data_IF_664728851008
#
_entry.id   IF_664728851008
#
_cell.length_a   1.000
_cell.length_b   1.000
_cell.length_c   1.000
_cell.angle_alpha   90.00
_cell.angle_beta   90.00
_cell.angle_gamma   90.00
#
_symmetry.space_group_name_H-M   'P 1'
#
loop_
_entity.id
_entity.type
_entity.pdbx_description
1 polymer ?
#
# COMPACT_ATOMS: atom_id res chain seq x y z
N UNK A 1 19.38 -7.47 -9.33
CA UNK A 1 17.96 -7.58 -8.58
C UNK A 1 17.94 -8.45 -8.04
N UNK A 2 17.23 -8.55 -6.83
CA UNK A 2 16.78 -9.65 -5.90
C UNK A 2 15.86 -9.85 -5.86
N UNK A 3 15.23 -11.31 -6.56
CA UNK A 3 14.10 -12.01 -6.51
C UNK A 3 13.16 -11.65 -5.46
N UNK A 4 11.91 -11.55 -5.61
CA UNK A 4 11.17 -11.02 -4.26
C UNK A 4 9.71 -11.96 -4.22
N UNK A 5 9.80 -12.61 -3.39
CA UNK A 5 8.11 -13.18 -3.43
C UNK A 5 7.16 -12.69 -2.48
N UNK A 6 5.72 -12.68 -2.72
CA UNK A 6 4.93 -11.68 -1.78
C UNK A 6 3.89 -13.20 -1.05
N UNK A 7 4.26 -12.43 0.42
CA UNK A 7 3.44 -13.29 1.42
C UNK A 7 2.08 -13.27 1.50
N UNK A 8 1.74 -14.09 0.68
CA UNK A 8 -0.23 -14.03 1.11
C UNK A 8 -0.70 -14.03 2.12
N UNK A 9 -0.02 -14.40 2.87
CA UNK A 9 -0.64 -13.96 4.63
C UNK A 9 -0.58 -12.71 5.48
N UNK A 10 -0.21 -11.70 4.17
CA UNK A 10 -0.04 -10.81 4.43
C UNK A 10 -1.35 -9.85 3.49
N UNK A 11 -1.49 -10.77 2.30
CA UNK A 11 -2.28 -10.10 1.28
C UNK A 11 -3.74 -9.33 1.62
N UNK A 12 -3.97 -8.27 1.39
CA UNK A 12 -5.12 -7.55 2.04
C UNK A 12 -6.05 -8.58 1.19
N UNK A 13 -7.55 -8.70 1.45
CA UNK A 13 -8.43 -9.36 0.90
C UNK A 13 -8.35 -9.37 -0.64
N UNK A 14 -8.48 -8.15 -0.82
CA UNK A 14 -8.68 -7.57 -2.58
C UNK A 14 -7.67 -8.19 -3.71
N UNK A 15 -6.85 -8.58 -2.91
CA UNK A 15 -5.59 -8.63 -3.41
C UNK A 15 -5.56 -10.59 -3.77
N UNK A 16 -5.17 -10.80 -4.98
CA UNK A 16 -5.30 -12.27 -5.14
C UNK A 16 -3.32 -12.04 -5.71
N UNK A 17 -2.21 -13.10 -5.24
CA UNK A 17 -1.31 -13.66 -5.36
C UNK A 17 -1.12 -14.67 -6.45
N UNK A 18 -0.38 -14.47 -7.64
CA UNK A 18 0.01 -15.39 -8.81
C UNK A 18 0.78 -17.05 -8.14
N UNK A 19 0.48 -17.87 -8.82
CA UNK A 19 1.31 -18.92 -8.16
C UNK A 19 2.42 -18.89 -8.01
N UNK A 20 3.47 -18.07 -8.71
CA UNK A 20 4.83 -17.98 -8.50
C UNK A 20 5.37 -17.19 -7.60
N UNK A 21 4.44 -16.56 -7.00
CA UNK A 21 4.66 -15.62 -5.69
C UNK A 21 5.28 -14.12 -6.33
N UNK A 22 5.26 -13.91 -7.66
CA UNK A 22 5.67 -12.97 -7.98
C UNK A 22 5.24 -11.45 -8.46
N UNK A 23 3.55 -12.05 -8.31
CA UNK A 23 2.71 -10.88 -9.50
C UNK A 23 1.40 -10.74 -8.20
N UNK A 24 0.55 -9.88 -8.43
CA UNK A 24 -1.02 -9.86 -7.99
C UNK A 24 -1.45 -9.38 -9.16
N UNK A 25 -3.29 -9.70 -8.79
CA UNK A 25 -4.36 -9.18 -9.38
C UNK A 25 -4.68 -8.30 -8.16
N UNK A 26 -5.45 -7.43 -8.35
CA UNK A 26 -6.81 -6.69 -7.27
C UNK A 26 -7.74 -6.97 -8.20
N UNK A 27 -8.93 -7.57 -7.06
CA UNK A 27 -9.80 -8.37 -7.56
C UNK A 27 -11.44 -7.13 -7.71
N UNK A 28 -10.86 -6.10 -7.05
CA UNK A 28 -12.46 -5.23 -6.97
C UNK A 28 -13.47 -4.90 -8.20
N UNK A 29 -13.57 -5.59 -9.51
CA UNK A 29 -14.46 -5.58 -10.13
C UNK A 29 -15.71 -6.18 -10.14
N UNK A 30 -15.95 -6.95 -8.88
CA UNK A 30 -17.24 -7.05 -9.18
C UNK A 30 -18.30 -6.32 -7.85
N UNK A 31 -18.97 -5.72 -8.51
CA UNK A 31 -20.24 -5.29 -8.38
C UNK A 31 -20.85 -5.02 -6.71
N UNK A 32 -20.17 -5.00 -6.27
CA UNK A 32 -20.30 -4.13 -4.33
C UNK A 32 -19.76 -3.85 -3.73
N UNK A 33 -18.81 -2.62 -4.79
CA UNK A 33 -17.96 -1.69 -4.42
C UNK A 33 -19.02 -0.30 -4.18
N UNK A 34 -19.77 -0.20 -4.88
CA UNK A 34 -20.49 0.93 -5.42
C UNK A 34 -20.75 1.79 -3.78
N UNK A 35 -21.66 0.92 -3.34
CA UNK A 35 -22.36 1.36 -1.73
C UNK A 35 -20.82 1.56 -0.64
N UNK A 36 -20.32 0.93 -0.69
CA UNK A 36 -18.92 1.30 -0.09
C UNK A 36 -17.61 2.56 -0.40
N UNK A 37 -17.68 2.77 -1.77
CA UNK A 37 -16.75 3.29 -2.23
C UNK A 37 -18.21 5.30 -2.38
N UNK A 38 -19.18 5.24 -2.16
CA UNK A 38 -19.84 6.53 -2.28
C UNK A 38 -19.82 6.68 -0.34
N UNK A 39 -20.05 5.91 0.46
CA UNK A 39 -19.80 6.18 1.83
C UNK A 39 -18.07 6.67 1.71
N UNK A 40 -17.31 6.13 1.55
CA UNK A 40 -15.99 6.21 1.55
C UNK A 40 -15.81 8.02 0.95
N UNK A 41 -16.37 8.08 -0.41
CA UNK A 41 -16.15 9.15 -0.75
C UNK A 41 -16.75 10.42 -0.13
N UNK A 42 -18.36 9.74 0.29
CA UNK A 42 -18.92 11.42 1.68
C UNK A 42 -17.63 11.25 2.81
N UNK A 43 -17.00 10.35 3.40
CA UNK A 43 -16.21 10.15 4.20
C UNK A 43 -15.36 11.44 3.40
N UNK A 44 -14.53 10.89 2.67
CA UNK A 44 -13.05 11.42 2.23
C UNK A 44 -13.54 12.99 1.93
N UNK A 45 -14.58 13.34 1.46
CA UNK A 45 -14.95 14.84 0.95
C UNK A 45 -14.95 15.22 2.16
N UNK A 46 -15.43 15.28 3.52
CA UNK A 46 -15.21 15.76 5.20
C UNK A 46 -14.05 15.43 5.54
N UNK A 47 -13.18 14.74 5.10
CA UNK A 47 -11.61 14.44 5.79
C UNK A 47 -10.73 15.57 4.77
N UNK A 48 -11.23 15.50 3.97
CA UNK A 48 -10.36 16.76 2.63
C UNK A 48 -10.63 18.45 3.16
N UNK A 49 -11.89 18.42 3.77
CA UNK A 49 -12.06 20.35 4.66
C UNK A 49 -11.30 20.03 5.30
N UNK A 50 -10.72 19.03 6.32
CA UNK A 50 -9.94 18.84 7.08
C UNK A 50 -8.44 18.66 7.01
N UNK A 51 -7.78 18.93 5.62
CA UNK A 51 -6.57 18.70 5.46
C UNK A 51 -5.86 18.97 6.10
N UNK A 52 -4.88 18.26 7.40
CA UNK A 52 -3.59 18.41 7.53
C UNK A 52 -2.35 17.51 6.96
N UNK A 53 -1.65 17.33 6.49
CA UNK A 53 -0.62 16.42 5.71
C UNK A 53 -0.72 14.95 6.17
N UNK A 54 -1.72 14.92 6.89
CA UNK A 54 -1.70 12.97 6.74
C UNK A 54 -2.78 12.46 6.66
N UNK A 55 -3.76 13.20 5.51
CA UNK A 55 -4.76 12.62 5.05
C UNK A 55 -4.58 11.52 4.12
N UNK A 56 -3.44 10.87 3.80
CA UNK A 56 -3.21 10.12 2.99
C UNK A 56 -2.93 8.34 4.18
N UNK A 57 -3.31 7.63 4.38
CA UNK A 57 -3.27 6.55 5.25
C UNK A 57 -2.88 5.30 4.46
N UNK A 58 -1.68 5.02 4.44
CA UNK A 58 -1.58 3.42 3.97
C UNK A 58 -1.84 2.42 4.42
N UNK A 59 -2.81 2.55 5.48
CA UNK A 59 -3.19 1.61 6.69
C UNK A 59 -4.86 1.60 5.70
N UNK A 60 -5.02 2.43 4.73
CA UNK A 60 -6.61 2.17 4.03
C UNK A 60 -6.51 1.49 2.78
N UNK A 61 -5.60 2.00 2.43
CA UNK A 61 -5.19 1.01 1.64
C UNK A 61 -4.73 -0.31 0.89
N UNK A 62 -5.26 -1.58 0.09
CA UNK A 62 -4.68 -2.69 0.01
C UNK A 62 -3.57 -2.76 -0.19
N UNK A 63 -2.53 -4.00 0.12
CA UNK A 63 -1.56 -3.75 0.38
C UNK A 63 -1.28 -5.26 0.58
N UNK A 64 0.52 -5.79 0.28
CA UNK A 64 1.12 -6.91 1.07
C UNK A 64 2.62 -6.99 1.03
N UNK A 65 3.17 -7.65 1.79
CA UNK A 65 4.45 -7.78 2.33
C UNK A 65 5.15 -8.83 1.50
N UNK A 66 6.60 -8.39 1.25
CA UNK A 66 7.43 -9.41 0.63
C UNK A 66 7.37 -10.98 1.79
N UNK A 67 8.02 -12.01 1.36
CA UNK A 67 8.32 -13.07 2.56
C UNK A 67 9.68 -12.87 2.92
N UNK A 68 10.54 -11.91 2.10
CA UNK A 68 12.35 -11.89 2.31
C UNK A 68 11.97 -10.50 3.41
N UNK A 69 12.87 -10.94 4.57
CA UNK A 69 13.37 -10.15 5.46
C UNK A 69 14.84 -8.76 5.20
N UNK A 70 14.85 -8.19 5.29
CA UNK A 70 16.13 -7.14 4.66
C UNK A 70 16.66 -6.95 6.59
N UNK A 71 17.59 -7.22 6.71
CA UNK A 71 18.36 -7.12 8.18
C UNK A 71 19.73 -6.33 8.06
N UNK A 72 20.48 -6.24 6.73
CA UNK A 72 21.75 -5.80 6.71
C UNK A 72 21.84 -6.07 5.01
N UNK A 73 23.04 -4.98 4.53
CA UNK A 73 23.35 -5.13 3.36
C UNK A 73 23.06 -4.08 2.27
N UNK A 74 22.80 -4.45 0.86
CA UNK A 74 21.99 -3.33 -0.05
C UNK A 74 21.02 -4.17 -0.74
N UNK A 75 19.81 -3.99 -0.79
CA UNK A 75 18.63 -5.07 -1.79
C UNK A 75 18.43 -3.85 -2.92
N UNK A 76 17.99 -4.65 -3.95
CA UNK A 76 17.40 -3.74 -5.17
C UNK A 76 17.10 -4.71 -5.67
N UNK A 77 15.20 -4.51 -6.24
CA UNK A 77 14.37 -4.95 -6.89
C UNK A 77 13.52 -3.88 -7.49
N UNK A 78 13.19 -5.02 -8.60
CA UNK A 78 12.52 -4.04 -9.82
C UNK A 78 11.26 -4.42 -9.53
N UNK A 79 10.06 -3.61 -10.32
CA UNK A 79 8.63 -4.03 -10.04
C UNK A 79 8.27 -3.58 -11.62
N UNK A 80 7.49 -4.45 -12.12
CA UNK A 80 6.51 -3.96 -13.72
C UNK A 80 5.23 -3.50 -12.77
N UNK A 81 4.50 -2.12 -13.27
CA UNK A 81 3.24 -2.14 -13.04
C UNK A 81 2.40 -2.00 -14.58
N UNK A 82 0.88 -1.68 -14.26
CA UNK A 82 0.31 -2.02 -15.35
C UNK A 82 0.16 -0.29 -15.80
N UNK A 83 0.37 -0.12 -16.50
CA UNK A 83 -0.12 1.69 -17.28
C UNK A 83 -1.66 1.91 -16.99
N UNK A 84 -1.43 3.38 -16.46
CA UNK A 84 -2.61 3.45 -16.29
C UNK A 84 -3.59 3.08 -14.21
N UNK A 85 -2.79 2.00 -14.36
CA UNK A 85 -3.51 1.29 -12.47
C UNK A 85 -2.50 2.55 -11.59
N UNK A 86 -3.28 2.88 -10.34
CA UNK A 86 -2.73 3.03 -9.23
C UNK A 86 -1.96 2.05 -8.64
N UNK A 87 -0.33 2.41 -7.89
CA UNK A 87 0.25 1.50 -7.10
C UNK A 87 1.30 2.14 -6.34
N UNK A 88 1.52 1.99 -5.31
CA UNK A 88 3.00 1.99 -4.37
C UNK A 88 3.51 1.21 -3.92
N UNK A 89 5.06 1.03 -4.29
CA UNK A 89 6.13 0.30 -3.57
C UNK A 89 6.97 0.34 -2.44
N UNK A 90 7.37 0.16 -1.68
CA UNK A 90 8.62 0.54 -0.86
C UNK A 90 8.89 -0.36 0.34
N UNK A 91 8.93 -0.22 1.23
CA UNK A 91 9.80 -0.65 2.55
C UNK A 91 9.02 -0.73 3.59
N UNK A 92 8.84 -1.43 4.81
CA UNK A 92 8.02 -2.05 5.56
C UNK A 92 9.05 -2.41 7.02
N UNK A 93 9.25 -1.71 7.98
CA UNK A 93 9.73 -2.43 9.51
C UNK A 93 8.53 -3.82 9.49
N UNK A 94 9.52 -5.02 9.90
CA UNK A 94 9.00 -6.11 10.35
C UNK A 94 7.86 -6.20 11.25
N UNK A 95 7.92 -5.40 12.03
CA UNK A 95 6.76 -4.71 13.33
C UNK A 95 5.88 -3.89 13.27
N UNK A 96 5.93 -3.79 11.49
CA UNK A 96 4.39 -2.74 11.14
C UNK A 96 3.08 -3.83 11.04
N UNK A 97 2.23 -3.53 11.88
CA UNK A 97 0.97 -3.92 11.97
C UNK A 97 -0.10 -3.61 11.08
N UNK A 98 -0.69 -4.19 10.33
CA UNK A 98 -2.44 -3.40 9.89
C UNK A 98 -3.53 -3.14 10.39
N UNK A 99 -3.13 -3.34 11.66
CA UNK A 99 -4.35 -3.00 13.39
C UNK A 99 -4.10 -2.17 13.46
N UNK A 100 -4.27 -1.30 14.44
CA UNK A 100 -4.20 -0.23 15.24
C UNK A 100 -2.64 0.89 14.71
N UNK A 101 -2.99 1.90 14.50
CA UNK A 101 -2.19 3.17 13.87
C UNK A 101 -1.74 3.24 15.11
N UNK A 102 -0.72 2.89 15.87
CA UNK A 102 0.11 3.57 17.00
C UNK A 102 0.76 5.06 16.49
N UNK A 103 -0.27 5.52 16.65
CA UNK A 103 0.51 7.44 16.57
C UNK A 103 1.25 7.44 16.65
N UNK A 104 2.34 7.88 15.84
CA UNK A 104 2.86 8.79 15.65
C UNK A 104 4.52 7.80 15.20
N UNK A 105 4.66 6.53 14.71
CA UNK A 105 5.39 5.81 14.16
C UNK A 105 5.08 5.19 12.97
N UNK A 106 4.40 5.15 11.49
CA UNK A 106 4.79 4.72 10.52
C UNK A 106 5.74 4.78 10.37
N UNK A 107 6.33 3.22 10.05
CA UNK A 107 7.70 2.77 9.76
C UNK A 107 7.68 2.24 8.52
N UNK A 108 6.85 2.89 7.65
CA UNK A 108 6.80 2.82 6.05
C UNK A 108 7.51 3.75 5.28
N UNK A 109 8.16 3.47 4.04
CA UNK A 109 8.89 4.40 3.28
C UNK A 109 8.55 3.71 2.24
N UNK A 110 7.99 4.33 0.96
CA UNK A 110 7.07 3.92 -0.07
C UNK A 110 6.95 5.23 -1.18
N UNK A 111 6.99 4.85 -2.13
CA UNK A 111 6.34 5.93 -2.89
C UNK A 111 5.43 5.28 -3.96
N UNK A 112 4.84 6.00 -4.76
CA UNK A 112 3.51 5.33 -5.47
C UNK A 112 2.79 6.34 -6.56
N UNK A 113 2.26 6.20 -7.14
CA UNK A 113 1.06 6.78 -8.36
C UNK A 113 -0.13 6.80 -8.36
N UNK A 114 -0.90 7.50 -8.25
CA UNK A 114 -2.88 7.49 -7.83
C UNK A 114 -2.90 8.73 -8.89
N UNK A 115 -4.43 8.66 -9.52
CA UNK A 115 -4.80 9.90 -10.06
C UNK A 115 -3.99 10.95 -10.61
N UNK A 116 -3.18 10.00 -11.55
CA UNK A 116 -1.98 11.01 -12.38
C UNK A 116 -0.58 12.03 -11.69
N UNK A 117 -0.81 11.67 -10.66
CA UNK A 117 0.28 12.26 -9.52
C UNK A 117 1.51 11.26 -8.94
N UNK A 118 2.33 11.59 -8.55
CA UNK A 118 3.23 10.90 -7.78
C UNK A 118 3.51 11.20 -6.52
N UNK A 119 3.41 9.95 -5.54
CA UNK A 119 3.80 10.51 -4.09
C UNK A 119 4.95 9.49 -3.74
N UNK A 120 5.21 10.27 -2.53
CA UNK A 120 6.21 9.56 -2.04
C UNK A 120 6.01 9.64 -0.27
N UNK A 121 6.01 8.58 0.50
CA UNK A 121 5.67 8.51 1.98
C UNK A 121 7.01 8.65 2.39
N UNK A 122 6.99 9.49 3.31
CA UNK A 122 8.09 9.36 4.32
C UNK A 122 8.30 9.39 5.67
N UNK A 123 8.40 9.12 6.59
CA UNK A 123 7.77 8.83 8.26
C UNK A 123 8.79 10.46 8.39
N UNK A 124 7.94 12.04 8.68
CA UNK A 124 8.31 13.24 8.85
C UNK A 124 9.02 12.94 10.33
N UNK A 125 9.75 12.48 10.82
CA UNK A 125 10.31 12.76 12.12
C UNK A 125 10.68 14.00 12.06
N UNK A 126 9.76 15.06 13.10
CA UNK A 126 9.61 16.31 13.63
C UNK A 126 9.65 15.96 15.13
#
# INVERSE_FOLDING_TARGET
AVKVTLDPSTASPQLQVAEDGSSILWKGDDVHQEEEEEEEEEEEEEEEEKLSPEGFSIAKHPSILACEDISSGKWCWEVEVTPGSSWAVGVAKESWQRKEEEVGNCKVWAMGFSGGHFWAFTSLEL
#
